data_IF_856056208378
#
_entry.id   IF_856056208378
#
_cell.length_a   1.000
_cell.length_b   1.000
_cell.length_c   1.000
_cell.angle_alpha   90.00
_cell.angle_beta   90.00
_cell.angle_gamma   90.00
#
_symmetry.space_group_name_H-M   'P 1'
#
loop_
_entity.id
_entity.type
_entity.pdbx_description
1 polymer ?
#
# COMPACT_ATOMS: atom_id res chain seq x y z
N UNK A 1 -15.75 -3.57 -25.41
CA UNK A 1 -15.32 -2.74 -24.05
C UNK A 1 -13.75 -2.23 -24.51
N UNK A 2 -13.98 -0.49 -24.03
CA UNK A 2 -13.11 -0.05 -24.78
C UNK A 2 -11.57 -0.05 -24.08
N UNK A 3 -11.53 -0.86 -23.23
CA UNK A 3 -9.98 -1.87 -22.45
C UNK A 3 -9.86 -2.91 -22.69
N UNK A 4 -8.56 -3.29 -22.68
CA UNK A 4 -7.92 -4.51 -23.07
C UNK A 4 -7.67 -5.65 -21.68
N UNK A 5 -7.23 -4.50 -20.66
CA UNK A 5 -6.99 -4.46 -19.04
C UNK A 5 -7.44 -3.45 -18.14
N UNK A 6 -8.53 -4.22 -16.99
CA UNK A 6 -8.38 -2.92 -16.33
C UNK A 6 -8.00 -3.53 -14.87
N UNK A 7 -7.01 -2.70 -14.27
CA UNK A 7 -6.79 -3.50 -12.72
C UNK A 7 -7.33 -2.47 -11.14
N UNK A 8 -8.03 -2.90 -10.25
CA UNK A 8 -8.64 -1.86 -9.40
C UNK A 8 -7.85 -2.47 -8.17
N UNK A 9 -7.73 -1.73 -7.49
CA UNK A 9 -7.28 -1.78 -5.75
C UNK A 9 -7.76 -1.30 -4.80
N UNK A 10 -8.12 -1.76 -4.18
CA UNK A 10 -8.69 -1.00 -2.49
C UNK A 10 -7.90 -1.69 -1.18
N UNK A 11 -7.60 -0.54 -0.56
CA UNK A 11 -6.31 -0.83 0.80
C UNK A 11 -7.04 -0.18 1.90
N UNK A 12 -7.09 -0.79 2.72
CA UNK A 12 -7.81 -0.72 4.63
C UNK A 12 -6.79 -0.94 5.57
N UNK A 13 -6.88 -0.15 6.21
CA UNK A 13 -5.85 0.22 7.73
C UNK A 13 -6.99 -0.79 8.99
N UNK A 14 -6.41 -1.91 9.30
CA UNK A 14 -7.38 -3.08 10.61
C UNK A 14 -6.26 -2.69 11.59
N UNK A 15 -6.57 -1.91 13.10
CA UNK A 15 -6.15 -1.96 14.62
C UNK A 15 -7.33 -1.87 15.25
N UNK A 16 -6.98 -2.91 16.01
CA UNK A 16 -7.49 -3.47 17.39
C UNK A 16 -9.31 -3.86 16.93
N UNK A 17 -9.38 -4.70 15.24
CA UNK A 17 -10.60 -4.96 15.27
C UNK A 17 -11.13 -3.99 14.44
N UNK A 18 -10.70 -2.68 14.44
CA UNK A 18 -11.68 -1.62 13.60
C UNK A 18 -11.03 -1.26 12.02
N UNK A 19 -11.43 -1.14 11.03
CA UNK A 19 -11.22 -0.57 9.67
C UNK A 19 -11.47 1.13 9.88
N UNK A 20 -9.91 1.23 9.44
CA UNK A 20 -9.61 2.64 9.50
C UNK A 20 -9.25 2.95 8.27
N UNK A 21 -10.70 3.62 7.69
CA UNK A 21 -10.72 4.69 6.29
C UNK A 21 -9.54 5.85 6.07
N UNK A 22 -10.09 6.51 4.93
CA UNK A 22 -9.32 8.04 5.22
C UNK A 22 -10.22 8.82 6.14
N UNK A 23 -9.27 9.62 6.97
CA UNK A 23 -10.13 10.70 7.74
C UNK A 23 -10.99 11.28 7.44
N UNK A 24 -11.81 12.30 8.15
CA UNK A 24 -12.79 12.57 7.74
C UNK A 24 -12.80 13.92 7.79
N UNK A 25 -11.89 14.67 9.32
CA UNK A 25 -11.33 15.66 9.38
C UNK A 25 -9.71 15.83 10.06
N UNK A 26 -9.21 16.66 10.32
CA UNK A 26 -7.83 16.82 10.73
C UNK A 26 -7.67 16.33 12.25
N UNK A 27 -9.14 16.60 12.76
CA UNK A 27 -8.76 15.75 14.38
C UNK A 27 -9.49 14.28 13.78
N UNK A 28 -9.87 13.81 13.18
CA UNK A 28 -9.72 12.16 13.31
C UNK A 28 -8.46 11.77 12.71
N UNK A 29 -7.70 12.09 11.34
CA UNK A 29 -6.28 12.08 11.70
C UNK A 29 -5.34 12.22 12.64
N UNK A 30 -5.79 12.89 13.65
CA UNK A 30 -4.68 13.00 14.69
C UNK A 30 -5.52 12.07 15.80
N UNK A 31 -6.56 11.31 16.02
CA UNK A 31 -7.39 10.33 16.59
C UNK A 31 -6.61 8.96 16.07
N UNK A 32 -6.66 9.16 14.39
CA UNK A 32 -6.29 7.83 14.23
C UNK A 32 -4.58 7.23 14.12
N UNK A 33 -3.59 8.54 14.25
CA UNK A 33 -2.62 8.90 14.65
C UNK A 33 -2.05 8.26 15.72
N UNK A 34 -2.38 8.71 17.19
CA UNK A 34 -2.56 8.31 18.74
C UNK A 34 -2.96 6.78 18.74
N UNK A 35 -4.17 6.51 17.79
CA UNK A 35 -4.14 5.07 18.23
C UNK A 35 -3.41 4.39 17.71
N UNK A 36 -2.90 4.35 16.61
CA UNK A 36 -1.57 3.48 15.49
C UNK A 36 -0.67 3.52 16.40
N UNK A 37 -0.02 4.90 17.21
CA UNK A 37 1.41 4.73 17.70
C UNK A 37 2.07 4.09 18.52
N UNK A 38 3.23 3.75 18.25
CA UNK A 38 3.37 2.87 18.98
C UNK A 38 3.09 1.07 19.11
N UNK A 39 2.64 0.93 18.15
CA UNK A 39 0.97 -0.29 17.93
C UNK A 39 1.89 -0.65 16.50
N UNK A 40 0.85 -2.31 16.32
CA UNK A 40 1.46 -2.93 15.44
C UNK A 40 -0.27 -2.94 14.87
N UNK A 41 -0.41 -2.75 13.77
CA UNK A 41 -2.05 -2.84 12.95
C UNK A 41 -1.59 -3.58 11.65
N UNK A 42 -2.71 -3.91 10.93
CA UNK A 42 -2.85 -4.75 9.53
C UNK A 42 -3.03 -3.58 8.42
N UNK A 43 -2.59 -4.34 7.05
CA UNK A 43 -2.80 -2.96 6.43
C UNK A 43 -3.44 -4.52 5.17
N UNK A 44 -4.52 -4.47 4.99
CA UNK A 44 -4.96 -5.27 3.36
C UNK A 44 -5.16 -4.63 2.14
N UNK A 45 -4.53 -4.74 1.51
CA UNK A 45 -4.67 -4.65 0.10
C UNK A 45 -5.50 -5.16 -1.14
N UNK A 46 -6.57 -5.28 -1.62
CA UNK A 46 -7.25 -6.28 -2.45
C UNK A 46 -6.78 -5.26 -3.98
N UNK A 47 -6.34 -6.75 -4.78
CA UNK A 47 -6.34 -6.39 -6.12
C UNK A 47 -7.37 -7.12 -7.14
N UNK A 48 -8.17 -6.66 -7.97
CA UNK A 48 -8.98 -7.52 -9.14
C UNK A 48 -8.38 -6.89 -10.47
N UNK A 49 -7.86 -7.75 -11.13
CA UNK A 49 -7.15 -7.93 -12.62
C UNK A 49 -8.55 -8.18 -13.48
N UNK A 50 -8.94 -7.45 -14.17
CA UNK A 50 -9.83 -8.03 -15.33
C UNK A 50 -9.31 -7.77 -16.82
N UNK A 51 -9.54 -8.94 -17.45
CA UNK A 51 -9.58 -8.75 -18.97
C UNK A 51 -10.72 -8.98 -19.83
N UNK A 52 -10.70 -8.11 -21.27
CA UNK A 52 -11.31 -9.02 -22.53
C UNK A 52 -10.41 -9.53 -23.35
N UNK A 53 -10.77 -10.52 -23.48
CA UNK A 53 -9.95 -11.27 -24.36
C UNK A 53 -10.76 -10.43 -26.12
N UNK A 54 -9.41 -10.42 -27.15
CA UNK A 54 -9.72 -9.17 -27.71
C UNK A 54 -10.86 -10.29 -28.52
N UNK A 55 -11.67 -9.56 -29.80
CA UNK A 55 -12.19 -10.30 -30.26
C UNK A 55 -13.80 -10.86 -29.60
N UNK A 56 -13.50 -11.21 -28.31
CA UNK A 56 -14.51 -11.95 -27.57
C UNK A 56 -15.65 -11.02 -26.70
N UNK A 57 -16.54 -11.52 -26.11
CA UNK A 57 -17.24 -10.79 -24.70
C UNK A 57 -16.55 -11.72 -23.25
N UNK A 58 -15.43 -12.50 -23.63
CA UNK A 58 -15.38 -13.60 -22.23
C UNK A 58 -14.50 -12.63 -21.45
N UNK A 59 -14.88 -12.25 -20.17
CA UNK A 59 -14.10 -11.83 -18.93
C UNK A 59 -13.15 -12.53 -18.21
N UNK A 60 -12.22 -12.19 -18.08
CA UNK A 60 -11.04 -13.27 -17.34
C UNK A 60 -11.40 -12.28 -16.08
N UNK A 61 -11.38 -12.91 -14.86
CA UNK A 61 -11.66 -12.08 -13.02
C UNK A 61 -10.66 -12.51 -12.38
N UNK A 62 -9.84 -11.99 -12.27
CA UNK A 62 -7.95 -12.64 -11.21
C UNK A 62 -8.09 -11.78 -9.75
N UNK A 63 -8.63 -12.32 -9.11
CA UNK A 63 -8.92 -11.80 -7.63
C UNK A 63 -7.18 -12.45 -6.54
N UNK A 64 -6.72 -11.04 -5.94
CA UNK A 64 -5.56 -11.49 -4.90
C UNK A 64 -5.96 -10.11 -4.05
N UNK A 65 -5.66 -11.10 -3.05
CA UNK A 65 -5.52 -9.77 -1.48
C UNK A 65 -3.70 -10.04 -0.79
N UNK A 66 -3.39 -9.14 -0.36
CA UNK A 66 -2.18 -8.84 0.56
C UNK A 66 -2.29 -7.72 1.58
N UNK A 67 -1.98 -9.19 2.93
CA UNK A 67 -2.08 -9.05 4.01
C UNK A 67 -0.53 -8.43 4.86
N UNK A 68 -0.34 -7.32 5.03
CA UNK A 68 0.81 -6.67 5.50
C UNK A 68 0.82 -6.55 7.19
N UNK A 69 1.69 -6.31 8.15
CA UNK A 69 1.89 -5.98 9.44
C UNK A 69 2.24 -4.24 9.42
N UNK A 70 2.12 -3.74 10.50
CA UNK A 70 2.93 -1.82 9.96
C UNK A 70 2.96 -2.03 10.90
N UNK A 71 4.61 -1.72 12.09
CA UNK A 71 4.80 -1.54 13.44
C UNK A 71 4.89 0.15 13.31
N UNK A 72 4.13 0.63 13.89
CA UNK A 72 4.57 2.63 14.33
C UNK A 72 5.63 2.59 14.86
N UNK A 73 6.26 4.17 14.65
CA UNK A 73 7.58 4.77 15.57
C UNK A 73 6.42 5.46 16.64
N UNK A 74 7.31 5.18 17.84
CA UNK A 74 6.79 6.13 18.73
C UNK A 74 6.52 7.58 18.56
N UNK A 75 5.95 7.99 17.88
CA UNK A 75 5.83 9.68 17.82
C UNK A 75 5.50 10.03 18.57
N UNK A 76 6.34 11.80 18.41
CA UNK A 76 5.14 12.18 19.60
C UNK A 76 3.92 13.04 18.69
N UNK A 77 2.96 14.02 19.52
CA UNK A 77 1.91 14.94 19.56
C UNK A 77 2.30 16.16 18.63
N UNK A 78 3.52 16.34 18.95
CA UNK A 78 4.45 17.76 17.71
C UNK A 78 4.62 17.36 16.24
N UNK A 79 5.30 15.94 15.83
CA UNK A 79 4.97 15.16 14.52
C UNK A 79 4.16 14.96 14.31
N UNK A 80 3.01 14.71 15.09
CA UNK A 80 1.76 13.92 14.14
C UNK A 80 1.17 15.95 14.03
N UNK A 81 1.35 16.88 14.78
CA UNK A 81 0.82 18.31 13.99
C UNK A 81 1.58 18.33 13.08
N UNK A 82 2.67 18.65 13.18
CA UNK A 82 3.56 19.27 11.60
C UNK A 82 3.43 18.20 10.17
N UNK A 83 3.34 16.84 10.74
CA UNK A 83 2.50 16.02 9.24
C UNK A 83 1.30 16.42 8.93
N UNK A 84 0.24 16.64 9.69
CA UNK A 84 -1.10 17.48 9.66
C UNK A 84 -1.00 18.82 9.08
N UNK A 85 0.15 19.30 9.27
CA UNK A 85 -0.25 20.90 8.64
C UNK A 85 0.46 20.81 7.59
N UNK A 86 0.74 19.42 6.92
CA UNK A 86 1.07 19.33 4.93
C UNK A 86 0.22 18.49 4.83
N UNK A 87 -1.20 18.54 5.18
CA UNK A 87 -1.95 17.85 4.55
C UNK A 87 -1.76 16.50 3.84
N UNK A 88 -1.16 15.85 4.29
CA UNK A 88 -0.32 14.30 3.78
C UNK A 88 -1.21 13.31 4.37
N UNK A 89 -2.47 13.67 5.32
CA UNK A 89 -2.56 12.45 5.65
C UNK A 89 -4.57 12.12 4.95
N UNK A 90 -4.91 13.48 4.33
CA UNK A 90 -6.24 13.62 4.12
C UNK A 90 -6.78 12.61 3.50
N UNK A 91 -5.83 11.75 2.22
CA UNK A 91 -6.51 10.60 1.36
C UNK A 91 -5.94 9.25 1.55
N UNK A 92 -5.32 9.21 3.22
CA UNK A 92 -4.77 7.84 3.22
C UNK A 92 -5.28 7.20 4.39
N UNK A 93 -5.45 5.86 4.00
CA UNK A 93 -6.16 4.89 5.16
C UNK A 93 -5.06 5.23 5.98
N UNK A 94 -6.03 5.13 7.26
CA UNK A 94 -5.55 5.26 8.95
C UNK A 94 -4.25 6.65 8.83
N UNK A 95 -4.55 7.79 7.94
CA UNK A 95 -4.01 8.95 8.20
C UNK A 95 -2.83 8.78 8.18
N UNK A 96 -1.84 7.92 7.71
CA UNK A 96 -0.21 7.74 7.54
C UNK A 96 0.16 7.75 6.00
N UNK A 97 1.18 7.98 5.83
CA UNK A 97 1.90 7.44 4.70
C UNK A 97 3.40 6.72 4.80
N UNK A 98 3.70 5.25 4.32
CA UNK A 98 4.77 4.89 5.13
C UNK A 98 5.60 5.24 3.95
N UNK A 99 6.11 5.86 3.23
CA UNK A 99 6.78 6.77 2.66
C UNK A 99 7.25 8.39 2.74
N UNK A 100 6.82 8.68 3.92
CA UNK A 100 6.55 9.73 4.15
C UNK A 100 7.89 10.45 4.54
N UNK A 101 9.04 11.04 4.60
CA UNK A 101 10.30 11.13 4.61
C UNK A 101 10.71 12.18 5.95
N UNK A 102 10.02 13.00 6.21
CA UNK A 102 9.86 13.66 7.10
C UNK A 102 9.26 13.01 8.45
N UNK A 103 8.09 12.11 8.59
CA UNK A 103 7.19 12.13 9.52
C UNK A 103 7.84 10.99 9.94
N UNK A 104 8.17 9.29 9.28
CA UNK A 104 8.30 8.82 8.82
C UNK A 104 8.26 7.80 10.26
N UNK A 105 6.59 7.07 9.52
CA UNK A 105 5.78 7.23 10.74
C UNK A 105 5.75 5.94 11.67
N UNK A 106 6.69 5.26 10.39
CA UNK A 106 6.87 3.82 10.63
C UNK A 106 8.11 2.89 11.14
N UNK A 107 8.18 2.10 11.85
CA UNK A 107 9.57 1.45 12.43
C UNK A 107 9.84 0.21 11.80
N UNK A 108 8.87 -0.95 11.52
CA UNK A 108 9.09 -2.13 10.70
C UNK A 108 7.29 -2.74 10.16
N UNK A 109 7.93 -3.26 8.93
CA UNK A 109 6.90 -3.43 7.64
C UNK A 109 7.32 -4.97 7.84
N UNK A 110 6.44 -5.90 8.08
CA UNK A 110 6.45 -7.37 7.79
C UNK A 110 5.55 -7.29 6.70
N UNK A 111 5.70 -8.03 4.96
CA UNK A 111 5.00 -8.32 4.21
C UNK A 111 5.22 -7.33 3.01
N UNK A 112 4.63 -6.54 2.49
CA UNK A 112 4.51 -5.82 1.20
C UNK A 112 4.64 -4.48 1.44
N UNK A 113 5.98 -3.58 1.11
CA UNK A 113 5.48 -2.19 1.48
C UNK A 113 4.56 -1.76 0.22
N UNK A 114 4.81 -2.45 -0.88
CA UNK A 114 3.86 -2.10 -2.30
C UNK A 114 2.17 -1.85 -2.47
N UNK A 115 2.13 -3.15 -1.46
CA UNK A 115 0.91 -3.08 -0.95
C UNK A 115 0.29 -1.85 0.18
N UNK A 116 1.31 -2.17 1.18
CA UNK A 116 0.91 -1.09 2.58
C UNK A 116 0.91 0.74 1.39
N UNK A 117 1.69 0.59 0.26
CA UNK A 117 1.45 1.74 -0.22
C UNK A 117 0.45 2.07 -1.08
N UNK A 118 -0.58 0.89 -1.63
CA UNK A 118 -1.94 0.69 -2.53
C UNK A 118 -1.76 0.08 -3.48
N UNK A 119 -0.96 -0.85 -3.78
CA UNK A 119 -0.71 -1.59 -5.10
C UNK A 119 0.18 -2.54 -4.67
N UNK A 120 0.10 -3.94 -4.66
CA UNK A 120 1.13 -5.14 -4.60
C UNK A 120 1.45 -5.11 -5.87
N UNK A 121 2.33 -4.70 -6.61
CA UNK A 121 2.86 -5.13 -7.77
C UNK A 121 3.21 -6.57 -8.29
N UNK A 122 4.02 -7.57 -7.63
CA UNK A 122 4.10 -8.28 -7.90
C UNK A 122 3.31 -9.50 -7.55
N UNK A 123 2.10 -9.29 -6.93
CA UNK A 123 0.97 -10.01 -6.81
C UNK A 123 0.09 -9.67 -8.26
N UNK A 124 0.02 -8.25 -8.70
CA UNK A 124 -0.33 -8.39 -10.03
C UNK A 124 0.22 -9.03 -10.76
N UNK A 125 1.48 -8.61 -11.15
CA UNK A 125 2.25 -9.08 -12.19
C UNK A 125 2.06 -10.95 -12.37
N UNK A 126 1.83 -11.60 -11.50
CA UNK A 126 1.37 -13.21 -10.97
C UNK A 126 -0.19 -13.37 -11.24
N UNK A 127 -0.97 -12.01 -10.83
CA UNK A 127 -2.36 -12.61 -11.43
C UNK A 127 -2.99 -11.93 -12.56
N UNK A 128 -1.66 -11.71 -13.56
CA UNK A 128 -1.53 -11.18 -15.03
C UNK A 128 -1.27 -11.99 -16.15
N UNK A 129 0.17 -13.12 -15.42
CA UNK A 129 0.63 -13.90 -15.51
C UNK A 129 -0.12 -15.67 -15.60
N UNK A 130 -0.99 -15.38 -14.10
CA UNK A 130 -2.12 -16.44 -14.12
C UNK A 130 -3.77 -16.51 -15.30
N UNK A 131 -3.43 -15.77 -15.61
CA UNK A 131 -4.91 -15.25 -16.42
C UNK A 131 -4.54 -15.19 -18.32
N UNK A 132 -3.19 -15.57 -18.41
CA UNK A 132 -2.30 -15.35 -19.97
C UNK A 132 -2.48 -14.09 -20.50
N UNK A 133 -2.18 -13.12 -19.49
CA UNK A 133 -2.43 -11.75 -19.66
C UNK A 133 -0.83 -11.14 -20.07
N UNK A 134 -0.13 -11.74 -19.54
CA UNK A 134 1.38 -11.12 -19.96
C UNK A 134 1.65 -11.05 -20.78
N UNK A 135 0.65 -11.09 -22.31
CA UNK A 135 1.22 -10.44 -23.65
C UNK A 135 1.28 -9.73 -23.88
N UNK A 136 0.95 -8.38 -23.09
CA UNK A 136 1.62 -7.08 -23.31
C UNK A 136 3.43 -7.13 -22.46
N UNK A 137 4.26 -6.83 -22.87
CA UNK A 137 5.20 -6.32 -22.58
C UNK A 137 5.20 -5.79 -21.27
N UNK A 138 5.39 -6.36 -19.84
CA UNK A 138 5.19 -5.68 -18.53
C UNK A 138 6.74 -4.93 -18.55
N UNK A 139 6.58 -3.46 -19.26
CA UNK A 139 7.39 -2.51 -19.04
C UNK A 139 8.01 -2.85 -17.28
N UNK A 140 8.60 -3.72 -16.56
CA UNK A 140 9.31 -3.14 -15.49
C UNK A 140 10.06 -2.26 -15.13
N UNK A 141 9.96 -1.34 -14.87
CA UNK A 141 10.91 -0.03 -14.44
C UNK A 141 11.75 -0.77 -13.17
N UNK A 142 13.08 -0.51 -13.54
CA UNK A 142 13.59 -1.37 -12.88
C UNK A 142 14.19 -0.63 -11.12
N UNK A 143 13.87 0.36 -10.58
CA UNK A 143 13.65 0.78 -9.28
C UNK A 143 12.27 0.22 -8.39
N UNK A 144 11.10 0.54 -9.18
CA UNK A 144 10.11 0.04 -8.12
C UNK A 144 9.62 -1.46 -8.13
N UNK A 145 10.14 -2.35 -9.35
CA UNK A 145 10.40 -3.81 -9.85
C UNK A 145 10.58 -4.11 -8.90
N UNK A 146 12.25 -4.19 -8.56
CA UNK A 146 13.46 -4.94 -7.98
C UNK A 146 13.17 -4.67 -6.58
N UNK A 147 12.83 -3.40 -5.64
CA UNK A 147 12.33 -3.46 -4.23
C UNK A 147 10.88 -4.72 -4.42
N UNK A 148 10.36 -4.41 -5.08
CA UNK A 148 8.62 -5.96 -5.02
C UNK A 148 9.62 -6.95 -5.04
N UNK A 149 10.30 -7.59 -5.95
CA UNK A 149 10.83 -8.86 -6.16
C UNK A 149 11.30 -9.41 -4.83
N UNK A 150 12.71 -8.12 -4.02
CA UNK A 150 12.71 -8.49 -2.64
C UNK A 150 12.39 -8.53 -1.57
N UNK A 151 10.28 -8.53 -2.13
CA UNK A 151 9.78 -8.00 -0.95
C UNK A 151 8.67 -9.15 -0.90
N UNK A 152 9.26 -9.90 -1.20
CA UNK A 152 8.46 -11.90 -0.74
C UNK A 152 7.94 -11.91 0.28
N UNK A 153 7.09 -11.05 1.21
CA UNK A 153 7.06 -11.37 2.92
C UNK A 153 8.47 -11.50 3.66
N UNK A 154 8.92 -10.49 3.52
CA UNK A 154 10.43 -10.03 4.16
C UNK A 154 10.31 -9.39 5.55
N UNK A 155 10.45 -9.03 6.49
CA UNK A 155 10.25 -8.02 7.57
C UNK A 155 11.87 -6.88 7.24
N UNK A 156 11.36 -5.88 7.32
CA UNK A 156 11.74 -4.59 6.72
C UNK A 156 11.98 -3.81 8.06
N UNK A 157 12.88 -3.30 8.56
CA UNK A 157 13.43 -2.59 9.53
C UNK A 157 13.22 -1.06 9.02
N UNK A 158 12.34 0.25 9.09
CA UNK A 158 12.12 0.90 8.44
C UNK A 158 13.21 2.32 9.46
N UNK A 159 14.10 2.57 8.69
CA UNK A 159 15.19 3.30 9.68
C UNK A 159 15.48 4.55 8.73
N UNK A 160 15.92 6.10 8.99
CA UNK A 160 16.59 7.19 8.65
C UNK A 160 17.00 6.66 7.14
N UNK A 161 18.10 5.90 7.06
CA UNK A 161 18.82 5.11 6.15
C UNK A 161 18.28 4.93 5.24
N UNK A 162 17.08 4.23 5.27
CA UNK A 162 16.44 3.83 3.94
C UNK A 162 14.88 3.90 3.19
N UNK A 163 14.94 5.28 3.98
CA UNK A 163 13.31 5.84 3.85
C UNK A 163 13.31 6.68 2.21
N UNK A 164 14.76 6.92 2.06
CA UNK A 164 14.61 7.47 0.13
C UNK A 164 14.71 6.26 -0.73
N UNK A 165 14.41 5.17 -0.14
CA UNK A 165 14.51 3.69 -1.16
C UNK A 165 13.38 3.53 -0.91
N UNK A 166 12.24 3.89 0.16
CA UNK A 166 10.77 3.44 -0.02
C UNK A 166 10.24 4.83 -0.47
N UNK A 167 10.96 6.32 -0.80
CA UNK A 167 9.75 7.09 -1.16
C UNK A 167 9.76 7.41 -2.37
N UNK A 168 11.00 6.83 -3.04
CA UNK A 168 10.61 6.85 -4.46
C UNK A 168 10.10 8.46 -5.62
#
# INVERSE_FOLDING_TARGET
MPFDYLIASDTVVISEGEILGKPHDRLHAQEMLMQLRDKTHEVSTSVAVISVESGTTKLVISLVNNLSRVTMRPYSVTEISSFLDRGEADDKAGAYAIQDLEFHPVSECEGCICAVMGLPVQDVVSQLTLADLDRASILTPDRIYDRCKNCLRGDFTIEPSNLDEISG
#
